data_IF_601438802504
#
_entry.id   IF_601438802504
#
_cell.length_a   1.000
_cell.length_b   1.000
_cell.length_c   1.000
_cell.angle_alpha   90.00
_cell.angle_beta   90.00
_cell.angle_gamma   90.00
#
_symmetry.space_group_name_H-M   'P 1'
#
loop_
_entity.id
_entity.type
_entity.pdbx_description
1 polymer ?
#
# COMPACT_ATOMS: atom_id res chain seq x y z
N UNK A 1 0.17 19.44 12.13
CA UNK A 1 1.00 18.72 10.76
C UNK A 1 1.27 17.18 11.05
N UNK A 2 0.99 15.69 10.56
CA UNK A 2 1.15 14.66 10.97
C UNK A 2 2.76 14.55 11.46
N UNK A 3 2.97 13.40 12.43
CA UNK A 3 4.32 13.27 12.89
C UNK A 3 4.68 12.16 12.51
N UNK A 4 4.02 11.38 10.66
CA UNK A 4 4.41 10.36 10.22
C UNK A 4 4.14 10.78 8.66
N UNK A 5 5.06 10.40 7.52
CA UNK A 5 5.07 10.54 6.46
C UNK A 5 3.90 9.41 5.56
N UNK A 6 3.54 10.49 4.85
CA UNK A 6 2.21 10.30 4.22
C UNK A 6 2.99 9.25 3.00
N UNK A 7 2.22 8.07 2.81
CA UNK A 7 2.98 6.71 2.34
C UNK A 7 1.89 6.42 0.91
N UNK A 8 2.43 6.31 0.17
CA UNK A 8 2.22 5.55 -1.41
C UNK A 8 2.44 4.18 -1.24
N UNK A 9 1.60 3.39 -1.26
CA UNK A 9 2.35 1.80 -0.86
C UNK A 9 2.43 1.13 -2.42
N UNK A 10 2.22 1.70 -3.83
CA UNK A 10 2.97 1.31 -4.82
C UNK A 10 3.88 2.07 -5.13
N UNK A 11 4.80 2.93 -4.26
CA UNK A 11 6.36 3.23 -4.57
C UNK A 11 7.46 2.68 -3.73
N UNK A 12 8.04 2.41 -3.78
CA UNK A 12 8.90 0.87 -2.85
C UNK A 12 9.47 2.18 -1.69
N UNK A 13 10.29 3.43 -2.27
CA UNK A 13 10.65 4.11 -1.83
C UNK A 13 9.82 5.05 -0.49
N UNK A 14 8.85 4.84 -0.96
CA UNK A 14 7.82 5.85 0.21
C UNK A 14 7.76 4.24 1.33
N UNK A 15 7.49 3.30 1.07
CA UNK A 15 7.58 2.23 1.73
C UNK A 15 9.05 1.85 2.57
N UNK A 16 9.47 2.02 2.35
CA UNK A 16 11.05 2.05 2.88
C UNK A 16 11.32 3.38 3.61
N UNK A 17 11.16 4.31 3.21
CA UNK A 17 11.12 5.51 4.38
C UNK A 17 10.14 5.43 5.57
N UNK A 18 8.98 4.78 5.51
CA UNK A 18 8.11 4.77 6.24
C UNK A 18 8.48 3.96 7.20
N UNK A 19 8.90 2.74 6.97
CA UNK A 19 9.59 1.39 7.85
C UNK A 19 11.24 2.37 8.47
N UNK A 20 12.21 3.17 8.01
CA UNK A 20 13.07 3.82 8.48
C UNK A 20 12.50 4.93 9.32
N UNK A 21 11.59 5.34 9.14
CA UNK A 21 10.57 6.72 10.21
C UNK A 21 10.23 5.59 11.31
N UNK A 22 10.05 4.34 11.12
CA UNK A 22 9.30 3.82 12.24
C UNK A 22 10.70 3.43 13.54
N UNK A 23 11.44 3.00 12.39
CA UNK A 23 12.63 2.13 13.43
C UNK A 23 13.08 3.18 13.61
N UNK A 24 13.77 4.07 13.10
CA UNK A 24 14.49 5.53 13.81
C UNK A 24 13.98 6.22 15.24
N UNK A 25 12.16 6.57 15.09
CA UNK A 25 11.46 6.92 16.18
C UNK A 25 11.36 5.91 17.56
N UNK A 26 11.16 4.63 17.21
CA UNK A 26 10.85 3.53 18.11
C UNK A 26 11.93 2.85 18.33
N UNK A 27 13.25 2.51 18.14
CA UNK A 27 13.99 1.60 18.28
C UNK A 27 14.17 0.32 17.70
N UNK A 28 12.82 -0.25 17.11
CA UNK A 28 12.67 -1.38 16.09
C UNK A 28 11.27 -1.45 15.31
N UNK A 29 10.93 -2.34 14.41
CA UNK A 29 9.65 -2.30 14.07
C UNK A 29 9.20 -4.07 14.58
N UNK A 30 8.36 -4.34 15.20
CA UNK A 30 8.06 -5.47 15.83
C UNK A 30 6.55 -5.94 14.96
N UNK A 31 5.99 -4.92 14.63
CA UNK A 31 4.51 -5.29 13.79
C UNK A 31 4.16 -4.42 12.75
N UNK A 32 4.30 -4.97 11.79
CA UNK A 32 3.97 -4.86 10.83
C UNK A 32 2.11 -4.28 10.53
N UNK A 33 1.27 -3.89 9.96
CA UNK A 33 -0.06 -3.79 9.61
C UNK A 33 -0.59 -3.53 8.18
N UNK A 34 -0.34 -4.31 7.36
CA UNK A 34 -0.25 -4.25 6.18
C UNK A 34 -1.85 -3.78 5.18
N UNK A 35 -2.69 -2.46 5.96
CA UNK A 35 -4.02 -2.33 6.12
C UNK A 35 -4.45 -1.57 4.76
N UNK A 36 -3.72 -1.15 4.03
CA UNK A 36 -3.78 -0.08 2.84
C UNK A 36 -4.40 -0.95 1.63
N UNK A 37 -5.61 -0.65 0.99
CA UNK A 37 -5.87 -0.85 0.41
C UNK A 37 -6.88 -0.59 -0.63
N UNK A 38 -7.34 -0.47 -1.89
CA UNK A 38 -8.47 0.15 -2.15
C UNK A 38 -9.34 -0.84 -3.39
N UNK A 39 -10.47 -0.70 -3.70
CA UNK A 39 -11.64 -1.38 -4.46
C UNK A 39 -11.40 -0.91 -6.07
N UNK A 40 -11.81 -1.54 -6.82
CA UNK A 40 -11.83 -0.66 -8.27
C UNK A 40 -12.88 -1.59 -8.63
N UNK A 41 -13.85 -1.16 -9.81
CA UNK A 41 -15.48 -0.38 -9.46
C UNK A 41 -16.08 -1.84 -8.62
N UNK A 42 -17.09 -1.83 -7.86
CA UNK A 42 -17.50 -2.34 -6.55
C UNK A 42 -18.79 -3.04 -7.84
N UNK A 43 -18.60 -4.45 -7.82
CA UNK A 43 -19.98 -5.33 -8.70
C UNK A 43 -20.05 -4.97 -10.04
N UNK A 44 -18.82 -4.78 -10.70
CA UNK A 44 -19.08 -4.82 -12.39
C UNK A 44 -18.88 -6.37 -12.97
N UNK A 45 -19.47 -6.51 -13.97
CA UNK A 45 -19.33 -8.43 -14.89
C UNK A 45 -17.87 -8.19 -14.80
N UNK A 46 -17.37 -9.27 -14.24
CA UNK A 46 -15.97 -9.42 -14.76
C UNK A 46 -15.52 -9.56 -16.61
N UNK A 47 -16.25 -9.68 -17.42
CA UNK A 47 -16.67 -9.56 -19.28
C UNK A 47 -16.28 -7.83 -19.43
N UNK A 48 -16.74 -7.04 -18.29
CA UNK A 48 -16.68 -5.46 -18.48
C UNK A 48 -15.51 -5.21 -17.55
N UNK A 49 -14.71 -5.61 -16.54
CA UNK A 49 -13.59 -5.14 -15.93
C UNK A 49 -12.17 -4.85 -16.70
N UNK A 50 -12.05 -3.95 -16.89
CA UNK A 50 -10.73 -3.48 -17.49
C UNK A 50 -9.49 -3.65 -16.98
N UNK A 51 -9.08 -4.36 -17.43
CA UNK A 51 -7.43 -4.73 -17.39
C UNK A 51 -6.54 -3.67 -16.03
N UNK A 52 -6.81 -2.61 -16.54
CA UNK A 52 -6.55 -1.54 -15.67
C UNK A 52 -6.64 -1.33 -14.16
N UNK A 53 -8.12 -1.64 -14.07
CA UNK A 53 -8.60 -1.64 -12.89
C UNK A 53 -8.09 -2.92 -11.92
N UNK A 54 -7.83 -4.07 -12.78
CA UNK A 54 -7.06 -5.43 -11.48
C UNK A 54 -5.60 -5.03 -11.62
N UNK A 55 -4.81 -4.59 -12.96
CA UNK A 55 -3.82 -4.14 -12.01
C UNK A 55 -3.41 -3.31 -10.99
N UNK A 56 -4.60 -1.95 -11.12
CA UNK A 56 -4.52 -1.08 -9.93
C UNK A 56 -4.65 -1.73 -8.50
N UNK A 57 -5.66 -2.95 -8.85
CA UNK A 57 -6.19 -3.41 -6.97
C UNK A 57 -4.84 -4.57 -6.71
N UNK A 58 -4.18 -4.95 -7.71
CA UNK A 58 -3.00 -5.91 -7.09
C UNK A 58 -1.63 -5.05 -6.83
N UNK A 59 -1.80 -3.70 -7.75
CA UNK A 59 -0.75 -3.08 -7.26
C UNK A 59 -0.79 -2.46 -5.77
N UNK A 60 -1.85 -2.00 -5.45
CA UNK A 60 -1.78 -1.57 -4.36
C UNK A 60 -2.21 -2.63 -3.37
N UNK A 61 -3.15 -3.68 -3.19
CA UNK A 61 -3.32 -4.68 -2.39
C UNK A 61 -2.72 -5.62 -2.44
N UNK A 62 -1.41 -6.02 -3.26
CA UNK A 62 -0.86 -7.24 -2.97
C UNK A 62 0.95 -6.69 -3.53
N UNK A 63 1.15 -6.33 -4.25
CA UNK A 63 2.38 -5.70 -4.91
C UNK A 63 2.79 -4.63 -3.61
N UNK A 64 2.11 -3.76 -2.97
CA UNK A 64 2.20 -2.94 -2.25
C UNK A 64 2.03 -3.72 -0.78
N UNK A 65 1.90 -5.17 -0.81
CA UNK A 65 2.06 -5.63 0.74
C UNK A 65 3.44 -6.16 0.47
N UNK A 66 3.70 -6.65 -0.42
CA UNK A 66 5.32 -7.32 -0.59
C UNK A 66 6.43 -6.21 0.07
N UNK A 67 6.27 -5.39 -0.97
CA UNK A 67 7.69 -4.01 -0.77
C UNK A 67 7.38 -3.41 0.60
#
# INVERSE_FOLDING_TARGET
>A
MSPFPTVTVTIEDDVKRAVDHAVEKFGSLDIMVNNAGILEPKCVDIREFELSHFERVFDVNAKGTFL
#
